data_IF_214212238756
#
_entry.id   IF_214212238756
#
_cell.length_a   1.000
_cell.length_b   1.000
_cell.length_c   1.000
_cell.angle_alpha   90.00
_cell.angle_beta   90.00
_cell.angle_gamma   90.00
#
_symmetry.space_group_name_H-M   'P 1'
#
loop_
_entity.id
_entity.type
_entity.pdbx_description
1 polymer ?
#
# COMPACT_ATOMS: atom_id res chain seq x y z
N UNK A 1 2.11 -30.26 -4.40
CA UNK A 1 2.78 -28.84 -3.24
C UNK A 1 3.09 -27.77 -3.87
N UNK A 2 2.22 -27.18 -3.96
CA UNK A 2 2.92 -25.54 -4.52
C UNK A 2 3.40 -25.03 -2.86
N UNK A 3 4.59 -24.64 -3.87
CA UNK A 3 5.95 -23.82 -3.33
C UNK A 3 5.20 -22.51 -2.94
N UNK A 4 5.02 -22.43 -1.94
CA UNK A 4 4.53 -21.07 -0.53
C UNK A 4 6.22 -20.30 -0.66
N UNK A 5 6.48 -20.20 -1.72
CA UNK A 5 7.43 -18.74 -2.13
C UNK A 5 7.04 -17.44 -1.34
N UNK A 6 5.83 -17.44 -0.28
CA UNK A 6 5.52 -15.83 0.45
C UNK A 6 6.77 -15.40 1.00
N UNK A 7 6.98 -14.24 1.20
CA UNK A 7 7.80 -13.51 1.65
C UNK A 7 7.06 -13.10 3.07
N UNK A 8 7.53 -13.84 4.57
CA UNK A 8 6.64 -13.85 5.56
C UNK A 8 7.40 -12.17 6.53
N UNK A 9 5.82 -11.99 7.31
CA UNK A 9 6.42 -11.00 7.81
C UNK A 9 7.48 -10.92 9.14
N UNK A 10 8.36 -9.95 8.70
CA UNK A 10 9.48 -9.67 9.66
C UNK A 10 9.67 -8.33 10.39
N UNK A 11 10.89 -8.32 11.21
CA UNK A 11 10.50 -6.99 12.34
C UNK A 11 10.99 -5.54 10.85
N UNK A 12 10.64 -4.39 11.38
CA UNK A 12 10.45 -3.98 9.89
C UNK A 12 11.74 -3.00 10.19
N UNK A 13 13.07 -3.05 9.42
CA UNK A 13 14.24 -2.25 10.19
C UNK A 13 14.03 -1.08 10.21
N UNK A 14 13.28 -0.42 9.30
CA UNK A 14 12.69 0.96 9.03
C UNK A 14 11.75 1.56 10.39
N UNK A 15 11.16 0.43 11.11
CA UNK A 15 10.46 1.38 12.06
C UNK A 15 11.75 1.39 13.66
N UNK A 16 12.16 2.97 13.68
CA UNK A 16 12.81 3.11 14.58
C UNK A 16 12.72 3.22 16.32
N UNK A 17 11.55 2.54 16.11
CA UNK A 17 10.48 2.81 17.45
C UNK A 17 10.25 4.38 18.14
N UNK A 18 10.38 5.22 17.69
CA UNK A 18 10.79 6.51 18.17
C UNK A 18 12.08 6.76 18.36
N UNK A 19 12.65 8.15 18.35
CA UNK A 19 14.09 8.78 18.41
C UNK A 19 15.21 8.20 19.18
N UNK A 20 14.84 7.11 19.61
CA UNK A 20 16.09 7.07 20.72
C UNK A 20 16.10 5.18 20.99
N UNK A 21 14.91 4.66 20.39
CA UNK A 21 15.34 2.82 20.49
C UNK A 21 15.86 2.44 18.99
N UNK A 22 16.98 1.74 18.77
CA UNK A 22 17.13 0.95 17.76
C UNK A 22 17.26 -0.43 18.22
N UNK A 23 16.51 -1.34 18.31
CA UNK A 23 16.80 -2.65 18.25
C UNK A 23 17.72 -2.96 17.32
N UNK A 24 18.50 -4.46 17.70
CA UNK A 24 19.40 -5.08 16.51
C UNK A 24 18.64 -6.00 16.28
N UNK A 25 18.16 -6.10 14.75
CA UNK A 25 17.39 -7.32 14.04
C UNK A 25 18.79 -8.34 13.37
N UNK A 26 18.41 -9.61 13.33
CA UNK A 26 19.01 -10.55 13.02
C UNK A 26 18.12 -11.35 12.14
N UNK A 27 18.96 -12.68 11.93
CA UNK A 27 18.41 -13.91 11.18
C UNK A 27 16.86 -13.21 10.05
N UNK A 28 17.44 -12.55 9.24
CA UNK A 28 16.49 -11.67 8.09
C UNK A 28 15.24 -11.31 8.93
N UNK A 29 15.53 -10.36 9.61
CA UNK A 29 14.97 -9.43 10.85
C UNK A 29 13.47 -10.01 11.59
N UNK A 30 14.06 -11.37 11.41
CA UNK A 30 12.85 -11.99 12.58
C UNK A 30 13.21 -12.36 13.83
N UNK A 31 14.53 -12.10 14.33
CA UNK A 31 14.92 -11.89 15.70
C UNK A 31 15.28 -10.25 15.94
N UNK A 32 14.61 -10.19 17.10
CA UNK A 32 15.57 -9.08 17.62
C UNK A 32 15.52 -9.03 19.16
N UNK A 33 17.05 -7.72 19.27
CA UNK A 33 17.51 -7.79 20.55
C UNK A 33 17.78 -6.15 20.54
N UNK A 34 17.21 -6.08 22.33
CA UNK A 34 17.40 -4.65 22.67
C UNK A 34 17.78 -4.50 23.61
N UNK A 35 18.34 -3.62 24.07
CA UNK A 35 18.85 -2.78 25.56
C UNK A 35 17.25 -1.42 25.65
N UNK A 36 16.36 -1.55 26.36
CA UNK A 36 15.70 -0.36 26.16
C UNK A 36 16.20 0.29 27.26
N UNK A 37 16.18 2.04 26.35
CA UNK A 37 16.63 3.01 26.96
C UNK A 37 16.57 3.74 28.27
N UNK A 38 15.54 3.34 29.02
CA UNK A 38 14.99 3.26 30.42
C UNK A 38 14.05 4.92 30.34
N UNK A 39 13.77 5.45 29.49
CA UNK A 39 12.82 6.61 29.13
C UNK A 39 12.09 6.98 28.70
N UNK A 40 11.76 5.94 27.17
CA UNK A 40 10.63 6.39 26.05
C UNK A 40 9.84 5.23 25.81
N UNK A 41 8.50 4.98 25.74
CA UNK A 41 8.14 4.32 25.12
C UNK A 41 8.28 3.29 23.99
N UNK A 42 8.30 2.10 23.62
CA UNK A 42 9.34 2.12 22.44
C UNK A 42 8.13 0.74 22.08
N UNK A 43 8.00 0.34 20.55
CA UNK A 43 7.29 -0.55 19.72
C UNK A 43 8.25 -0.85 18.58
N UNK A 44 8.11 -1.39 17.99
CA UNK A 44 8.56 -2.44 17.02
C UNK A 44 7.48 -3.11 16.05
N UNK A 45 7.15 -3.10 15.18
CA UNK A 45 6.01 -3.20 14.25
C UNK A 45 7.16 -4.55 12.92
N UNK A 46 6.02 -5.07 12.45
CA UNK A 46 6.61 -6.43 11.36
C UNK A 46 6.16 -5.43 10.18
N UNK A 47 6.61 -6.20 9.20
CA UNK A 47 6.80 -5.41 7.48
C UNK A 47 4.85 -5.75 6.90
N UNK A 48 5.13 -6.66 7.81
CA UNK A 48 3.25 -7.20 7.02
C UNK A 48 2.14 -6.95 7.46
N UNK A 49 1.26 -6.39 7.07
CA UNK A 49 -0.18 -5.74 7.59
C UNK A 49 -1.00 -6.73 6.83
N UNK A 50 -1.72 -7.34 7.39
CA UNK A 50 -3.19 -8.68 7.09
C UNK A 50 -4.61 -8.31 7.50
N UNK A 51 -5.78 -8.43 7.27
CA UNK A 51 -6.80 -7.88 7.19
C UNK A 51 -7.66 -8.36 7.97
N UNK A 52 -7.97 -7.75 9.33
CA UNK A 52 -8.50 -8.02 10.69
C UNK A 52 -9.85 -9.15 10.17
N UNK A 53 -10.33 -9.08 9.49
CA UNK A 53 -12.05 -9.44 9.51
C UNK A 53 -11.45 -10.36 8.33
N UNK A 54 -10.53 -11.42 8.24
CA UNK A 54 -10.24 -12.26 7.55
C UNK A 54 -11.06 -13.35 8.34
N UNK A 55 -11.99 -14.66 7.42
CA UNK A 55 -12.75 -15.48 7.78
C UNK A 55 -11.95 -16.68 8.68
N UNK A 56 -11.08 -16.67 7.93
CA UNK A 56 -9.35 -17.85 8.52
C UNK A 56 -8.94 -17.62 9.45
N UNK A 57 -8.56 -16.39 9.71
CA UNK A 57 -7.87 -15.87 10.55
C UNK A 57 -6.05 -16.19 9.69
N UNK A 58 -5.63 -15.07 10.68
CA UNK A 58 -4.03 -14.64 10.49
C UNK A 58 -3.27 -15.32 12.37
N UNK A 59 -2.23 -15.86 12.00
CA UNK A 59 -1.59 -16.58 13.54
C UNK A 59 -0.12 -16.44 13.12
N UNK A 60 0.12 -16.19 14.28
CA UNK A 60 1.74 -15.82 14.81
C UNK A 60 2.14 -16.49 15.98
N UNK A 61 3.52 -16.92 15.71
CA UNK A 61 3.84 -17.02 17.11
C UNK A 61 5.06 -15.81 17.66
N UNK A 62 5.23 -15.68 18.77
CA UNK A 62 6.10 -15.17 19.05
C UNK A 62 7.23 -16.03 20.18
N UNK A 63 8.77 -15.96 20.03
CA UNK A 63 9.46 -17.22 20.94
C UNK A 63 10.66 -16.34 21.88
N UNK A 64 10.59 -15.63 22.94
CA UNK A 64 11.11 -15.06 23.85
C UNK A 64 12.77 -15.73 23.93
N UNK A 65 13.66 -14.85 24.16
CA UNK A 65 14.73 -15.89 24.60
C UNK A 65 15.05 -14.73 25.79
N UNK A 66 14.93 -13.64 25.80
CA UNK A 66 15.02 -12.80 27.23
C UNK A 66 13.99 -12.27 27.61
N UNK A 67 13.65 -12.02 28.52
CA UNK A 67 12.31 -11.11 28.96
C UNK A 67 12.73 -10.63 30.41
N UNK A 68 12.60 -9.22 30.32
CA UNK A 68 13.21 -8.67 31.70
C UNK A 68 12.29 -8.07 32.57
N UNK A 69 12.65 -8.13 33.80
CA UNK A 69 10.92 -7.64 34.92
C UNK A 69 9.98 -6.60 34.57
N UNK A 70 10.24 -5.40 32.73
CA UNK A 70 9.95 -4.54 32.76
C UNK A 70 8.76 -4.90 32.00
N UNK A 71 7.34 -3.96 31.79
CA UNK A 71 6.60 -4.08 31.18
C UNK A 71 7.13 -4.46 29.22
N UNK A 72 7.22 -5.47 28.79
CA UNK A 72 6.92 -5.82 27.29
C UNK A 72 5.69 -6.35 27.30
N UNK A 73 4.98 -5.94 25.77
CA UNK A 73 4.11 -6.73 25.05
C UNK A 73 4.62 -7.27 24.07
N UNK A 74 3.86 -8.05 24.06
CA UNK A 74 3.48 -8.85 22.47
C UNK A 74 2.02 -8.28 21.77
N UNK A 75 2.23 -7.86 20.26
CA UNK A 75 1.34 -6.58 19.85
C UNK A 75 0.68 -7.05 19.03
N UNK A 76 -0.71 -6.63 18.59
CA UNK A 76 -1.02 -6.05 17.08
C UNK A 76 -1.44 -4.64 17.20
N UNK A 77 -0.70 -3.86 15.65
CA UNK A 77 -0.89 -2.67 15.72
C UNK A 77 -1.36 -2.52 14.27
N UNK A 78 -2.73 -1.65 14.20
CA UNK A 78 -3.77 -1.18 13.04
C UNK A 78 -3.03 -0.04 12.75
N UNK A 79 -3.51 -0.21 11.11
CA UNK A 79 -2.91 0.87 10.20
C UNK A 79 -3.27 2.71 10.63
N UNK A 80 -4.11 2.62 11.40
CA UNK A 80 -4.53 3.99 12.55
C UNK A 80 -3.41 4.02 13.62
N UNK A 81 -2.52 3.09 14.41
CA UNK A 81 -1.74 3.47 15.02
C UNK A 81 -0.58 4.34 14.30
N UNK A 82 -0.44 5.25 15.44
CA UNK A 82 0.22 6.44 15.36
C UNK A 82 2.03 6.34 15.53
N UNK A 83 2.58 6.07 14.69
CA UNK A 83 4.44 5.96 14.51
C UNK A 83 4.93 7.37 15.31
N UNK A 84 5.19 6.98 16.55
CA UNK A 84 5.73 8.83 16.95
C UNK A 84 6.72 8.26 18.27
N UNK A 85 7.37 9.18 18.82
CA UNK A 85 7.92 9.29 20.07
C UNK A 85 6.66 9.74 20.97
N UNK A 86 7.19 8.29 22.47
CA UNK A 86 6.23 8.14 23.23
C UNK A 86 4.60 7.45 22.90
N UNK A 87 4.62 7.04 21.81
CA UNK A 87 3.99 5.98 21.64
C UNK A 87 3.56 4.76 22.21
N UNK A 88 3.22 4.18 22.75
CA UNK A 88 2.87 3.14 23.25
C UNK A 88 1.61 1.98 23.24
N UNK A 89 1.26 0.58 23.18
CA UNK A 89 0.47 0.24 23.00
C UNK A 89 -0.67 0.45 23.48
N UNK A 90 -0.32 1.09 25.13
CA UNK A 90 -1.49 1.26 26.23
C UNK A 90 -2.42 3.16 26.17
N UNK A 91 -1.51 3.67 25.52
CA UNK A 91 -1.61 5.33 25.02
C UNK A 91 -1.68 5.38 23.60
N UNK A 92 -2.00 4.81 22.63
CA UNK A 92 -2.06 4.76 21.52
C UNK A 92 -3.18 4.19 20.81
N UNK A 93 -3.97 4.37 20.10
CA UNK A 93 -5.43 3.99 19.43
C UNK A 93 -4.52 2.90 18.74
N UNK A 94 -5.22 1.66 18.00
CA UNK A 94 -4.93 1.28 16.83
C UNK A 94 -3.46 -0.28 17.82
N UNK A 95 -3.63 -0.31 19.12
CA UNK A 95 -2.66 -1.27 19.12
C UNK A 95 -3.11 -1.82 20.44
N UNK A 96 -3.27 -3.09 20.21
CA UNK A 96 -3.75 -4.31 21.07
C UNK A 96 -2.50 -5.98 22.38
N UNK A 97 -2.15 -5.33 23.16
CA UNK A 97 -0.70 -5.99 23.73
C UNK A 97 -1.41 -7.18 24.30
N UNK A 98 -0.35 -8.06 24.81
CA UNK A 98 -0.51 -9.20 25.56
C UNK A 98 0.72 -8.82 26.76
N UNK A 99 0.77 -8.27 27.47
CA UNK A 99 1.56 -7.96 28.43
C UNK A 99 2.73 -8.89 29.19
N UNK A 100 3.55 -9.11 29.48
CA UNK A 100 4.44 -10.32 30.16
C UNK A 100 3.94 -10.55 31.40
N UNK A 101 3.49 -9.40 32.53
CA UNK A 101 2.67 -10.05 33.55
C UNK A 101 1.15 -10.39 33.50
N UNK A 102 0.57 -10.84 32.55
CA UNK A 102 -0.48 -11.52 32.14
C UNK A 102 -1.75 -10.04 31.48
N UNK A 103 -1.56 -9.15 31.77
CA UNK A 103 -2.23 -8.24 31.25
C UNK A 103 -2.82 -7.88 29.93
N UNK A 104 -3.90 -7.40 29.79
CA UNK A 104 -4.00 -7.06 28.03
C UNK A 104 -4.02 -5.53 27.96
N UNK A 105 -3.48 -5.05 27.11
CA UNK A 105 -3.19 -3.60 27.39
C UNK A 105 -3.43 -2.86 25.74
N UNK A 106 -4.45 -2.00 25.74
CA UNK A 106 -5.01 -1.38 24.47
C UNK A 106 -5.61 -0.02 25.31
N UNK A 107 -5.52 1.27 23.97
CA UNK A 107 -5.86 2.29 24.56
C UNK A 107 -7.71 2.27 23.92
N UNK A 108 -8.16 1.07 23.34
CA UNK A 108 -9.36 1.27 22.42
C UNK A 108 -10.85 0.61 23.71
N UNK A 109 -11.89 1.29 23.84
CA UNK A 109 -12.20 0.87 24.55
C UNK A 109 -13.36 -0.61 23.71
N UNK A 110 -13.08 -1.64 24.46
CA UNK A 110 -13.21 -3.03 23.68
C UNK A 110 -13.50 -3.96 24.94
N UNK A 111 -14.55 -5.00 25.29
CA UNK A 111 -15.09 -5.63 26.35
C UNK A 111 -13.55 -6.66 26.13
N UNK A 112 -12.36 -5.94 27.22
CA UNK A 112 -11.21 -6.77 27.27
C UNK A 112 -10.64 -5.58 28.19
N UNK A 113 -10.91 -4.82 27.81
CA UNK A 113 -9.60 -3.49 28.10
C UNK A 113 -9.70 -3.10 30.15
N UNK A 114 -8.22 -3.60 30.35
CA UNK A 114 -7.51 -3.35 31.22
C UNK A 114 -8.54 -4.42 32.91
N UNK A 115 -9.17 -5.58 32.62
CA UNK A 115 -9.64 -6.55 33.85
C UNK A 115 -9.43 -7.55 33.38
N UNK A 116 -9.35 -8.08 32.26
CA UNK A 116 -8.63 -9.37 31.97
C UNK A 116 -7.54 -9.92 32.31
N UNK A 117 -6.95 -10.69 33.45
CA UNK A 117 -5.91 -11.30 33.59
C UNK A 117 -5.50 -12.25 33.11
N UNK A 118 -4.59 -12.75 32.00
CA UNK A 118 -4.17 -13.63 31.96
C UNK A 118 -2.73 -14.33 32.23
N UNK A 119 -2.22 -15.32 31.81
CA UNK A 119 -1.07 -15.95 32.29
C UNK A 119 0.13 -15.30 31.88
N UNK A 120 0.83 -14.59 33.01
CA UNK A 120 2.44 -14.13 33.25
C UNK A 120 2.87 -15.26 32.30
N UNK A 121 3.90 -14.33 31.12
CA UNK A 121 4.79 -15.31 30.28
C UNK A 121 6.31 -15.00 30.53
N UNK A 122 7.36 -15.86 30.38
CA UNK A 122 8.64 -15.63 30.27
C UNK A 122 9.18 -16.57 28.98
N UNK A 123 10.73 -16.26 29.09
CA UNK A 123 11.45 -16.69 28.39
C UNK A 123 11.63 -18.05 27.86
N UNK A 124 10.41 -19.30 28.66
CA UNK A 124 10.27 -20.34 28.31
C UNK A 124 8.91 -20.48 27.73
N UNK A 125 8.67 -19.81 27.17
CA UNK A 125 6.84 -19.99 26.84
C UNK A 125 6.93 -19.34 25.22
N UNK A 126 5.69 -20.35 24.26
CA UNK A 126 5.52 -19.54 23.07
C UNK A 126 4.17 -18.46 23.25
N UNK A 127 4.53 -17.59 22.63
CA UNK A 127 3.05 -16.37 22.76
C UNK A 127 2.83 -16.40 21.67
N UNK A 128 1.70 -16.26 21.65
CA UNK A 128 0.90 -16.61 20.21
C UNK A 128 -0.37 -15.50 20.38
N UNK A 129 -0.52 -15.40 18.84
CA UNK A 129 -1.51 -14.02 18.58
C UNK A 129 -2.43 -15.01 17.56
N UNK A 130 -3.77 -14.30 17.19
CA UNK A 130 -4.69 -15.06 16.33
C UNK A 130 -5.50 -13.82 16.13
N UNK A 131 -5.91 -13.05 14.82
CA UNK A 131 -6.80 -12.41 14.83
C UNK A 131 -7.71 -13.35 13.46
N UNK A 132 -9.40 -13.10 13.77
CA UNK A 132 -10.10 -13.63 12.90
C UNK A 132 -11.20 -12.64 13.63
N UNK A 133 -11.99 -12.40 12.17
CA UNK A 133 -13.22 -11.99 12.10
C UNK A 133 -13.22 -10.48 13.16
N UNK A 134 -12.16 -9.99 13.20
CA UNK A 134 -11.80 -8.62 13.96
C UNK A 134 -11.71 -8.81 15.08
N UNK A 135 -11.72 -10.04 16.06
CA UNK A 135 -11.24 -10.57 16.87
C UNK A 135 -9.96 -11.38 17.40
N UNK A 136 -9.08 -10.66 18.48
CA UNK A 136 -8.13 -10.88 19.03
C UNK A 136 -7.51 -12.20 19.52
N UNK A 137 -7.56 -13.19 19.31
CA UNK A 137 -6.94 -14.30 20.48
C UNK A 137 -5.66 -14.03 21.15
N UNK A 138 -5.19 -13.99 22.18
CA UNK A 138 -3.91 -14.31 22.67
C UNK A 138 -3.52 -15.92 23.41
N UNK A 139 -2.91 -15.83 23.19
CA UNK A 139 -2.21 -17.59 24.22
C UNK A 139 -0.76 -17.73 24.72
N UNK A 140 -0.72 -18.91 25.48
CA UNK A 140 0.74 -19.73 25.09
C UNK A 140 0.64 -20.77 25.15
N UNK A 141 1.99 -21.58 24.15
CA UNK A 141 2.23 -23.03 24.67
C UNK A 141 1.01 -23.78 24.25
N UNK A 142 0.32 -23.39 22.62
CA UNK A 142 -0.73 -24.06 22.20
C UNK A 142 -2.16 -23.71 22.97
N UNK A 143 -2.31 -22.80 24.16
CA UNK A 143 -3.38 -22.92 24.77
C UNK A 143 -4.08 -21.21 24.71
N UNK A 144 -4.87 -20.65 23.96
CA UNK A 144 -5.61 -19.52 24.12
C UNK A 144 -6.21 -19.10 25.45
N UNK A 145 -5.81 -17.69 25.84
CA UNK A 145 -6.43 -17.27 26.79
C UNK A 145 -8.01 -16.83 27.35
N UNK A 146 -8.54 -16.58 28.27
CA UNK A 146 -9.70 -16.64 28.46
C UNK A 146 -10.62 -17.71 27.64
N UNK A 147 -10.29 -18.87 27.62
CA UNK A 147 -10.86 -20.40 27.02
C UNK A 147 -11.21 -19.85 25.84
N UNK A 148 -10.01 -19.25 25.15
CA UNK A 148 -10.55 -19.13 23.58
C UNK A 148 -10.83 -20.31 22.35
N UNK A 149 -11.53 -20.33 21.65
CA UNK A 149 -12.52 -21.25 21.15
C UNK A 149 -12.16 -20.58 19.62
N UNK A 150 -11.68 -20.74 18.82
CA UNK A 150 -11.51 -19.95 17.35
C UNK A 150 -12.79 -20.16 16.45
N UNK A 151 -13.16 -21.92 16.53
CA UNK A 151 -13.85 -22.63 16.19
C UNK A 151 -15.14 -21.91 16.31
N UNK A 152 -15.82 -21.68 17.43
CA UNK A 152 -17.20 -20.88 18.22
C UNK A 152 -16.99 -19.28 18.26
N UNK A 153 -15.89 -18.76 17.83
CA UNK A 153 -15.16 -17.44 18.33
C UNK A 153 -15.77 -17.18 19.38
N UNK A 154 -15.25 -17.77 20.46
CA UNK A 154 -15.63 -17.18 21.89
C UNK A 154 -14.42 -16.96 22.46
N UNK A 155 -14.22 -16.35 23.82
CA UNK A 155 -12.89 -16.13 24.42
C UNK A 155 -11.89 -14.89 23.86
N UNK A 156 -12.62 -14.50 22.74
CA UNK A 156 -11.86 -13.93 22.32
C UNK A 156 -11.52 -12.23 23.42
N UNK A 157 -10.18 -11.88 23.09
CA UNK A 157 -9.60 -10.79 24.01
C UNK A 157 -10.50 -9.10 23.91
N UNK A 158 -10.33 -8.92 22.75
CA UNK A 158 -10.74 -7.93 21.75
C UNK A 158 -11.83 -8.22 20.43
N UNK A 159 -12.65 -7.29 20.09
CA UNK A 159 -13.67 -7.18 19.15
C UNK A 159 -13.61 -6.20 18.53
N UNK A 160 -14.64 -6.06 16.91
CA UNK A 160 -14.68 -5.41 16.51
C UNK A 160 -13.60 -4.09 15.67
N UNK A 161 -12.37 -5.37 15.58
CA UNK A 161 -10.81 -4.67 14.89
C UNK A 161 -11.48 -4.71 13.59
N UNK A 162 -11.25 -3.82 12.96
CA UNK A 162 -11.39 -3.16 11.66
C UNK A 162 -9.88 -2.82 10.84
N UNK A 163 -10.03 -2.69 8.97
CA UNK A 163 -8.66 -2.35 8.87
C UNK A 163 -8.31 -3.17 8.98
N UNK A 164 -6.43 -3.11 8.44
CA UNK A 164 -5.10 -4.23 8.64
C UNK A 164 -4.43 -3.63 9.57
N UNK A 165 -3.92 -4.84 10.19
CA UNK A 165 -3.43 -5.47 11.40
C UNK A 165 -1.66 -6.02 10.64
N UNK A 166 -0.56 -5.38 11.83
CA UNK A 166 0.49 -6.18 11.79
C UNK A 166 1.24 -6.73 13.07
N UNK A 167 1.63 -7.91 13.10
CA UNK A 167 2.23 -8.26 14.82
C UNK A 167 3.83 -7.21 14.93
N UNK A 168 4.11 -7.17 16.16
CA UNK A 168 5.00 -6.73 16.91
C UNK A 168 5.46 -7.10 18.26
N UNK A 169 6.28 -5.80 18.37
CA UNK A 169 6.48 -5.96 20.39
C UNK A 169 6.20 -4.30 20.66
N UNK A 170 5.93 -3.84 21.78
CA UNK A 170 5.82 -2.89 22.34
C UNK A 170 6.82 -3.09 24.03
N UNK A 171 7.78 -2.24 24.34
CA UNK A 171 8.02 -1.49 26.07
C UNK A 171 7.18 -0.35 26.10
N UNK A 172 7.10 -0.82 27.43
CA UNK A 172 7.41 0.68 28.28
C UNK A 172 8.51 1.02 29.16
N UNK A 173 8.78 2.04 29.48
CA UNK A 173 9.96 3.02 29.38
C UNK A 173 10.49 2.14 30.94
N UNK A 174 11.58 0.93 30.58
CA UNK A 174 12.55 0.52 31.25
C UNK A 174 13.50 0.42 30.96
N UNK A 175 15.25 0.27 31.53
CA UNK A 175 16.57 -0.32 31.17
C UNK A 175 16.69 -1.54 31.31
N UNK A 176 16.13 -2.66 30.53
CA UNK A 176 16.44 -3.80 31.00
C UNK A 176 15.80 -4.44 29.31
N UNK A 177 17.23 -5.90 29.28
CA UNK A 177 17.21 -6.26 27.88
C UNK A 177 15.98 -7.01 27.66
N UNK A 178 15.84 -7.36 26.25
CA UNK A 178 14.97 -8.14 25.93
C UNK A 178 15.28 -8.68 24.45
N UNK A 179 14.58 -9.84 24.13
CA UNK A 179 15.46 -10.70 22.80
C UNK A 179 14.29 -11.41 22.57
N UNK A 180 13.73 -11.88 21.34
CA UNK A 180 13.36 -13.00 20.99
C UNK A 180 12.96 -13.26 19.16
N UNK A 181 12.29 -13.87 18.87
CA UNK A 181 12.11 -14.41 17.20
C UNK A 181 10.47 -14.76 17.15
N UNK A 182 10.18 -13.37 16.34
CA UNK A 182 8.72 -13.58 15.80
C UNK A 182 8.52 -14.47 14.34
N UNK A 183 7.80 -15.29 14.42
CA UNK A 183 7.93 -16.65 14.03
C UNK A 183 6.60 -16.58 13.18
N UNK A 184 6.42 -16.25 12.05
CA UNK A 184 5.11 -15.89 10.96
C UNK A 184 5.38 -17.01 9.92
N UNK A 185 6.18 -17.60 10.14
CA UNK A 185 6.71 -18.61 9.07
C UNK A 185 6.05 -20.12 9.54
N UNK A 186 5.00 -20.81 8.46
CA UNK A 186 4.40 -21.96 9.02
C UNK A 186 4.74 -23.26 9.17
N UNK A 187 6.37 -22.92 8.57
CA UNK A 187 6.65 -24.21 8.69
C UNK A 187 8.32 -24.33 9.82
N UNK A 188 8.15 -23.00 10.79
CA UNK A 188 8.75 -22.68 11.74
C UNK A 188 7.44 -22.79 13.31
N UNK A 189 6.18 -22.81 12.90
CA UNK A 189 5.21 -22.35 14.22
C UNK A 189 4.68 -23.57 14.66
N UNK A 190 5.02 -23.71 16.22
CA UNK A 190 4.32 -25.13 16.79
C UNK A 190 3.31 -25.13 17.03
N UNK A 191 2.62 -24.25 17.42
CA UNK A 191 0.90 -24.47 17.66
C UNK A 191 -0.03 -23.68 16.44
N UNK A 192 0.21 -23.65 15.61
CA UNK A 192 -0.28 -22.80 14.65
C UNK A 192 -2.13 -23.66 14.59
N UNK A 193 -2.88 -23.08 14.71
CA UNK A 193 -4.26 -24.36 14.24
C UNK A 193 -5.00 -24.20 13.03
N UNK A 194 -5.15 -24.94 12.70
CA UNK A 194 -5.66 -25.75 11.91
C UNK A 194 -6.66 -24.64 10.75
N UNK A 195 -6.71 -24.35 10.06
CA UNK A 195 -7.45 -23.74 8.82
C UNK A 195 -6.86 -22.38 9.05
N UNK A 196 -6.39 -21.79 9.93
CA UNK A 196 -5.46 -20.08 9.89
C UNK A 196 -4.26 -20.11 8.88
N UNK A 197 -4.49 -18.77 8.40
CA UNK A 197 -3.65 -18.38 7.99
C UNK A 197 -2.05 -17.94 8.35
N UNK A 198 -1.04 -17.91 8.08
CA UNK A 198 0.09 -17.07 8.35
C UNK A 198 -0.15 -15.57 7.65
N UNK A 199 1.14 -14.71 8.68
CA UNK A 199 1.10 -13.25 7.89
C UNK A 199 2.57 -13.61 7.13
N UNK A 200 1.99 -13.94 6.41
CA UNK A 200 2.73 -14.03 4.70
C UNK A 200 1.86 -13.73 3.54
N UNK A 201 2.67 -13.49 2.63
CA UNK A 201 2.19 -12.83 1.63
C UNK A 201 1.36 -13.51 0.39
N UNK A 202 1.63 -14.63 0.99
CA UNK A 202 0.85 -15.46 0.09
C UNK A 202 -0.64 -15.61 0.58
N UNK A 203 -0.81 -15.50 1.80
CA UNK A 203 -1.82 -15.25 1.99
C UNK A 203 -2.80 -14.10 2.11
N UNK A 204 -2.11 -13.49 1.77
CA UNK A 204 -2.75 -11.86 1.53
C UNK A 204 -4.08 -12.06 0.05
N UNK A 205 -5.08 -10.98 0.06
CA UNK A 205 -5.72 -11.12 -1.08
C UNK A 205 -4.99 -10.79 -2.18
N UNK A 206 -5.85 -11.70 -3.54
CA UNK A 206 -4.92 -11.61 -4.50
C UNK A 206 -5.24 -10.26 -4.95
N UNK A 207 -4.27 -9.60 -5.18
CA UNK A 207 -3.82 -8.07 -5.68
C UNK A 207 -4.82 -7.99 -7.15
N UNK A 208 -5.49 -6.80 -7.45
CA UNK A 208 -6.67 -6.44 -8.43
C UNK A 208 -5.47 -6.85 -9.69
N UNK A 209 -4.38 -6.34 -9.42
CA UNK A 209 -3.40 -6.62 -10.67
C UNK A 209 -2.64 -7.50 -10.46
N UNK A 210 -3.05 -8.69 -10.70
CA UNK A 210 -2.37 -9.97 -11.02
C UNK A 210 -0.96 -10.13 -11.60
N UNK A 211 -0.97 -9.41 -13.17
CA UNK A 211 0.36 -9.08 -14.03
C UNK A 211 0.25 -7.66 -14.42
N UNK A 212 1.41 -6.70 -14.00
CA UNK A 212 1.72 -5.58 -14.18
C UNK A 212 1.79 -4.84 -15.84
N UNK A 213 2.28 -6.06 -16.14
CA UNK A 213 2.17 -6.03 -17.68
C UNK A 213 1.03 -5.48 -18.42
N UNK A 214 -0.06 -6.56 -18.12
CA UNK A 214 -0.68 -5.96 -18.67
C UNK A 214 -1.56 -4.76 -18.37
N UNK A 215 -1.41 -3.92 -17.64
CA UNK A 215 -1.75 -2.66 -17.40
C UNK A 215 -0.94 -1.22 -17.76
N UNK A 216 0.62 -1.74 -17.55
CA UNK A 216 1.14 -0.79 -17.31
C UNK A 216 3.08 -1.10 -17.90
N UNK A 217 3.93 0.04 -18.72
CA UNK A 217 4.54 -0.46 -18.87
C UNK A 217 5.65 0.83 -18.30
N UNK A 218 6.83 0.57 -18.08
CA UNK A 218 8.44 0.70 -17.73
C UNK A 218 9.11 0.59 -18.25
N UNK A 219 9.78 1.81 -18.91
CA UNK A 219 11.52 0.90 -19.13
C UNK A 219 12.11 2.57 -19.84
N UNK A 220 13.60 1.99 -20.08
CA UNK A 220 14.29 3.14 -20.60
C UNK A 220 14.61 2.94 -22.15
N UNK A 221 14.95 3.90 -22.35
CA UNK A 221 15.02 4.23 -23.91
C UNK A 221 16.46 4.90 -24.35
N UNK A 222 17.06 4.53 -25.34
CA UNK A 222 18.29 5.12 -25.79
C UNK A 222 18.38 5.18 -26.96
N UNK A 223 18.10 7.05 -27.21
CA UNK A 223 18.35 7.20 -29.01
C UNK A 223 20.17 6.91 -29.43
N UNK A 224 20.21 6.87 -30.69
CA UNK A 224 21.61 7.03 -30.96
C UNK A 224 21.37 7.86 -31.85
N UNK A 225 22.74 8.14 -32.37
CA UNK A 225 23.52 8.99 -33.02
C UNK A 225 22.52 9.07 -34.41
N UNK A 226 22.12 8.22 -34.87
CA UNK A 226 21.48 8.48 -36.70
C UNK A 226 20.10 7.64 -36.91
N UNK A 227 19.75 7.18 -35.14
CA UNK A 227 18.53 5.99 -35.93
C UNK A 227 17.28 6.23 -34.82
N UNK A 228 16.22 6.13 -35.01
CA UNK A 228 15.16 6.29 -34.04
C UNK A 228 15.41 5.09 -33.48
N UNK A 229 14.36 4.92 -32.33
CA UNK A 229 14.67 3.45 -31.46
C UNK A 229 12.85 3.15 -31.57
N UNK A 230 12.68 2.13 -31.86
CA UNK A 230 11.91 1.51 -31.76
C UNK A 230 11.57 0.52 -30.16
N UNK A 231 10.28 1.00 -29.72
CA UNK A 231 10.52 -0.28 -28.10
C UNK A 231 8.95 -1.11 -28.16
N UNK A 232 9.11 -2.43 -27.96
CA UNK A 232 7.89 -2.89 -27.76
C UNK A 232 7.13 -3.31 -26.04
N UNK A 233 6.05 -3.01 -26.28
CA UNK A 233 5.33 -3.09 -25.07
C UNK A 233 4.30 -4.23 -24.53
N UNK A 234 4.02 -4.46 -23.27
CA UNK A 234 3.29 -6.14 -23.20
C UNK A 234 1.82 -5.53 -23.78
N UNK A 235 1.49 -4.34 -24.07
CA UNK A 235 -0.44 -4.34 -24.55
C UNK A 235 -0.39 -3.80 -25.74
N UNK A 236 -1.02 -3.77 -26.63
CA UNK A 236 -1.03 -3.28 -27.97
C UNK A 236 -2.63 -1.91 -27.69
N UNK A 237 -1.30 -0.91 -28.00
CA UNK A 237 -1.62 0.71 -27.64
C UNK A 237 -2.89 0.88 -29.12
N UNK A 238 -3.05 0.41 -30.25
CA UNK A 238 -3.85 0.56 -30.96
C UNK A 238 -5.67 0.39 -30.24
N UNK A 239 -5.39 -0.53 -29.37
CA UNK A 239 -6.60 -1.24 -28.97
C UNK A 239 -7.22 -0.54 -27.84
N UNK A 240 -6.41 0.52 -27.12
CA UNK A 240 -6.18 0.94 -25.33
C UNK A 240 -6.18 2.25 -25.77
N UNK A 241 -6.97 3.12 -25.13
CA UNK A 241 -7.01 4.45 -24.66
C UNK A 241 -5.43 4.43 -23.37
N UNK A 242 -4.56 5.28 -23.32
CA UNK A 242 -3.27 5.01 -22.55
C UNK A 242 -2.68 6.95 -22.30
N UNK A 243 -1.90 6.76 -21.33
CA UNK A 243 -1.11 7.70 -20.95
C UNK A 243 0.49 7.48 -21.31
N UNK A 244 1.04 8.16 -21.59
CA UNK A 244 2.59 7.86 -22.06
C UNK A 244 3.23 8.75 -21.18
N UNK A 245 4.19 8.64 -20.29
CA UNK A 245 5.00 9.98 -19.81
C UNK A 245 6.59 9.67 -20.13
N UNK A 246 7.18 10.34 -20.86
CA UNK A 246 8.20 10.51 -21.10
C UNK A 246 9.38 11.40 -20.54
N UNK A 247 10.67 11.33 -20.72
CA UNK A 247 11.58 12.02 -19.01
C UNK A 247 13.00 11.83 -20.10
N UNK A 248 13.34 12.84 -20.51
CA UNK A 248 15.03 12.81 -20.71
C UNK A 248 15.67 12.59 -19.79
N UNK A 249 16.49 11.42 -19.43
CA UNK A 249 17.36 11.54 -18.25
C UNK A 249 18.67 12.18 -18.28
N UNK A 250 19.25 12.52 -20.08
CA UNK A 250 20.12 12.78 -20.01
C UNK A 250 21.11 14.53 -19.86
N UNK A 251 19.23 15.10 -19.75
CA UNK A 251 19.35 16.24 -20.29
C UNK A 251 18.03 16.93 -19.34
N UNK A 252 18.19 18.35 -19.51
CA UNK A 252 17.53 19.09 -18.20
C UNK A 252 16.13 18.90 -19.01
N UNK A 253 15.59 18.66 -20.24
CA UNK A 253 14.46 18.53 -20.42
C UNK A 253 13.01 18.27 -19.67
N UNK A 254 11.90 19.19 -20.00
CA UNK A 254 10.98 18.70 -19.13
C UNK A 254 10.20 17.27 -19.31
N UNK A 255 9.24 16.75 -18.29
CA UNK A 255 8.59 15.36 -18.58
C UNK A 255 7.30 15.79 -19.64
N UNK A 256 7.37 14.97 -20.49
CA UNK A 256 6.04 14.99 -21.27
C UNK A 256 5.28 13.83 -21.39
N UNK A 257 3.87 14.57 -21.28
CA UNK A 257 3.04 13.63 -21.01
C UNK A 257 1.98 13.62 -22.34
N UNK A 258 2.11 12.52 -23.26
CA UNK A 258 1.25 12.41 -24.17
C UNK A 258 -0.19 11.34 -24.19
N UNK A 259 -1.04 11.58 -24.81
CA UNK A 259 -2.66 10.50 -24.17
C UNK A 259 -3.03 10.33 -25.70
N UNK A 260 -3.93 8.95 -25.71
CA UNK A 260 -4.33 8.55 -27.45
C UNK A 260 -5.14 10.14 -27.19
N UNK A 261 -5.71 10.57 -26.84
CA UNK A 261 -6.99 11.17 -27.09
C UNK A 261 -6.33 12.59 -27.56
N UNK A 262 -5.70 13.10 -27.18
CA UNK A 262 -5.02 14.69 -27.27
C UNK A 262 -4.10 14.02 -28.83
N UNK A 263 -4.19 12.80 -28.80
CA UNK A 263 -3.50 12.55 -30.07
C UNK A 263 -1.73 12.47 -30.03
N UNK A 264 -1.01 11.28 -30.62
CA UNK A 264 0.34 11.26 -30.31
C UNK A 264 0.99 12.67 -31.54
N UNK A 265 0.31 13.20 -32.19
CA UNK A 265 1.10 14.26 -32.67
C UNK A 265 1.12 15.67 -31.65
N UNK A 266 0.12 15.08 -30.41
CA UNK A 266 0.44 16.37 -29.31
C UNK A 266 1.02 16.26 -27.69
N UNK A 267 1.35 17.00 -27.09
CA UNK A 267 1.79 16.33 -26.13
C UNK A 267 1.56 17.93 -24.65
N UNK A 268 1.96 17.47 -23.52
CA UNK A 268 2.09 18.55 -22.31
C UNK A 268 2.40 18.55 -21.67
N UNK A 269 3.47 19.52 -20.82
CA UNK A 269 4.56 19.80 -19.92
C UNK A 269 4.16 19.50 -18.87
N UNK A 270 4.61 18.46 -18.12
CA UNK A 270 4.07 18.62 -16.36
C UNK A 270 4.57 19.88 -15.55
N UNK A 271 5.83 20.35 -16.17
CA UNK A 271 6.58 21.36 -15.26
C UNK A 271 6.25 22.98 -15.42
N UNK A 272 5.15 22.66 -16.44
CA UNK A 272 4.90 24.29 -17.35
C UNK A 272 3.06 24.83 -17.17
N UNK A 273 2.91 25.87 -17.28
CA UNK A 273 1.74 26.33 -17.52
C UNK A 273 0.95 26.57 -19.12
N UNK A 274 2.11 26.55 -20.04
CA UNK A 274 1.37 25.77 -21.18
C UNK A 274 0.25 25.06 -21.94
N UNK A 275 -0.08 25.71 -22.96
CA UNK A 275 -1.06 24.64 -23.45
C UNK A 275 -0.42 23.55 -24.48
N UNK A 276 -1.49 22.67 -24.99
CA UNK A 276 -0.54 21.38 -25.25
C UNK A 276 -0.04 22.17 -26.27
N UNK A 277 1.25 21.25 -26.44
CA UNK A 277 2.42 21.65 -27.84
C UNK A 277 2.30 20.49 -28.80
N UNK A 278 3.04 20.55 -30.28
CA UNK A 278 3.10 19.58 -31.50
C UNK A 278 4.43 19.02 -30.67
N UNK A 279 4.07 17.68 -31.43
CA UNK A 279 4.92 16.75 -30.88
C UNK A 279 5.01 15.80 -32.52
N UNK A 280 6.24 16.05 -32.95
CA UNK A 280 6.79 15.16 -34.17
C UNK A 280 7.73 14.13 -34.15
N UNK A 281 8.42 13.73 -32.64
CA UNK A 281 9.16 12.48 -32.26
C UNK A 281 8.84 11.14 -32.16
N UNK A 282 7.43 11.11 -31.66
CA UNK A 282 6.78 10.07 -30.89
C UNK A 282 6.11 9.48 -32.45
N UNK A 283 6.06 8.57 -32.28
CA UNK A 283 4.57 7.23 -33.12
C UNK A 283 4.92 6.49 -32.14
N UNK A 284 3.21 6.02 -32.55
CA UNK A 284 2.72 4.51 -31.95
C UNK A 284 1.96 3.54 -32.92
N UNK A 285 2.60 2.55 -33.17
CA UNK A 285 1.67 1.23 -33.66
C UNK A 285 1.68 -0.09 -32.97
N UNK A 286 0.35 -0.75 -32.91
CA UNK A 286 0.19 -2.10 -32.30
C UNK A 286 1.04 -2.25 -30.78
N UNK A 287 1.71 -2.78 -30.57
CA UNK A 287 2.26 -2.92 -29.41
C UNK A 287 3.42 -2.30 -28.82
N UNK A 288 4.30 -0.95 -30.42
CA UNK A 288 5.57 -0.82 -30.28
C UNK A 288 4.88 1.04 -30.00
N UNK A 289 6.22 1.37 -29.69
CA UNK A 289 6.48 2.97 -29.77
C UNK A 289 7.47 3.26 -30.27
N UNK A 290 8.05 4.68 -30.94
CA UNK A 290 9.01 4.97 -31.33
C UNK A 290 9.62 6.10 -31.43
N UNK A 291 10.72 6.19 -30.50
CA UNK A 291 10.87 7.72 -30.22
C UNK A 291 12.14 8.20 -31.16
N UNK A 292 11.91 9.10 -31.56
CA UNK A 292 12.72 9.75 -32.93
C UNK A 292 14.02 10.50 -32.34
N UNK A 293 14.89 10.64 -33.05
CA UNK A 293 16.31 11.32 -32.92
C UNK A 293 15.76 12.88 -32.91
N UNK A 294 14.87 13.40 -33.65
CA UNK A 294 14.17 14.86 -33.74
C UNK A 294 14.43 15.31 -32.28
N UNK A 295 13.77 14.78 -31.22
CA UNK A 295 13.88 14.80 -29.77
C UNK A 295 15.49 15.25 -29.05
N UNK A 296 16.49 14.52 -29.72
CA UNK A 296 17.92 14.19 -29.20
C UNK A 296 18.51 13.49 -29.55
N UNK A 297 19.17 13.38 -29.58
CA UNK A 297 20.66 12.14 -30.19
C UNK A 297 21.75 11.88 -29.13
N UNK A 298 21.86 10.39 -29.06
CA UNK A 298 22.31 9.99 -27.53
C UNK A 298 21.89 10.14 -25.99
N UNK A 299 20.73 10.54 -26.26
CA UNK A 299 19.70 10.70 -25.23
C UNK A 299 19.20 9.88 -24.80
N UNK A 300 18.98 9.45 -23.07
CA UNK A 300 18.07 8.46 -22.13
C UNK A 300 16.90 8.74 -22.00
N UNK A 301 15.79 8.29 -22.03
CA UNK A 301 15.08 8.66 -21.92
C UNK A 301 14.48 7.57 -20.90
N UNK A 302 13.31 7.61 -19.89
CA UNK A 302 12.87 6.85 -19.12
C UNK A 302 11.16 7.11 -19.59
N UNK A 303 10.65 6.04 -19.95
CA UNK A 303 9.29 5.56 -20.77
C UNK A 303 8.69 5.31 -19.57
N UNK A 304 6.73 5.53 -18.87
CA UNK A 304 5.90 5.04 -18.55
C UNK A 304 4.96 5.13 -19.61
N UNK A 305 3.86 4.07 -19.22
CA UNK A 305 2.80 3.63 -20.08
C UNK A 305 1.98 3.08 -19.67
N UNK A 306 0.39 3.77 -19.16
CA UNK A 306 -0.66 3.57 -17.98
C UNK A 306 -1.72 3.13 -19.55
N UNK A 307 -2.13 1.80 -18.94
CA UNK A 307 -3.09 1.55 -19.86
C UNK A 307 -4.82 2.09 -19.46
N UNK A 308 -5.36 2.84 -20.11
CA UNK A 308 -6.82 2.86 -19.77
C UNK A 308 -7.50 1.96 -20.44
N UNK A 309 -9.06 2.61 -20.73
CA UNK A 309 -9.80 1.75 -21.07
C UNK A 309 -10.25 1.12 -22.62
N UNK A 310 -10.80 0.48 -23.40
CA UNK A 310 -10.88 0.13 -24.77
C UNK A 310 -10.87 1.43 -25.09
N UNK A 311 -9.74 1.94 -26.66
CA UNK A 311 -10.12 2.68 -27.72
C UNK A 311 -11.71 2.84 -28.24
N UNK A 312 -12.14 1.55 -28.11
CA UNK A 312 -13.38 1.27 -29.00
C UNK A 312 -14.92 1.70 -27.99
N UNK A 313 -14.24 1.78 -27.30
CA UNK A 313 -15.46 1.92 -25.91
C UNK A 313 -15.21 3.70 -25.80
N UNK A 314 -15.83 4.26 -26.40
CA UNK A 314 -16.26 6.00 -26.42
C UNK A 314 -17.70 5.55 -24.84
N UNK A 315 -17.46 5.53 -24.35
CA UNK A 315 -18.08 5.77 -22.54
C UNK A 315 -18.51 6.88 -23.16
N UNK A 316 -19.82 7.27 -23.86
CA UNK A 316 -20.34 8.28 -22.68
C UNK A 316 -20.21 8.37 -21.00
N UNK A 317 -19.58 9.45 -20.49
CA UNK A 317 -19.50 9.51 -19.17
C UNK A 317 -21.02 9.10 -18.48
N UNK A 318 -21.11 7.86 -18.20
CA UNK A 318 -22.51 7.53 -17.98
C UNK A 318 -22.62 7.42 -16.33
N UNK A 319 -21.35 7.47 -15.35
CA UNK A 319 -21.44 7.79 -14.35
C UNK A 319 -21.51 8.57 -12.87
N UNK A 320 -20.85 9.86 -14.00
CA UNK A 320 -21.37 11.00 -13.32
C UNK A 320 -22.18 11.93 -14.06
N UNK A 321 -23.15 12.32 -13.24
CA UNK A 321 -23.90 13.38 -13.76
C UNK A 321 -22.67 14.38 -13.94
N UNK A 322 -22.42 14.77 -14.91
CA UNK A 322 -22.20 16.59 -15.54
C UNK A 322 -23.44 16.76 -14.93
N UNK A 323 -22.87 17.80 -14.14
CA UNK A 323 -24.00 19.11 -14.02
C UNK A 323 -24.19 19.67 -14.84
N UNK A 324 -25.84 19.42 -15.22
CA UNK A 324 -26.34 19.40 -16.39
C UNK A 324 -26.56 21.05 -16.31
N UNK A 325 -25.86 21.64 -16.44
CA UNK A 325 -26.08 23.01 -17.09
C UNK A 325 -27.04 23.46 -17.78
N UNK A 326 -27.18 22.09 -18.52
CA UNK A 326 -28.06 22.21 -19.95
C UNK A 326 -27.40 22.19 -21.21
N UNK A 327 -26.28 22.01 -21.09
CA UNK A 327 -24.73 22.09 -22.36
C UNK A 327 -24.68 21.29 -22.53
N UNK A 328 -24.78 19.96 -23.49
CA UNK A 328 -25.07 19.18 -24.46
C UNK A 328 -22.98 19.15 -24.43
N UNK A 329 -22.25 20.10 -24.60
CA UNK A 329 -21.26 19.82 -25.37
C UNK A 329 -20.05 19.62 -24.36
N UNK A 330 -20.27 19.55 -22.91
CA UNK A 330 -19.30 19.68 -21.56
C UNK A 330 -18.49 18.38 -21.66
N UNK A 331 -18.81 16.94 -21.99
CA UNK A 331 -18.20 15.99 -21.95
C UNK A 331 -17.58 15.75 -23.23
N UNK A 332 -16.41 15.50 -23.59
CA UNK A 332 -15.75 14.62 -24.90
C UNK A 332 -15.30 13.17 -24.62
N UNK A 333 -15.10 12.90 -23.32
CA UNK A 333 -14.72 11.38 -23.31
C UNK A 333 -14.27 11.37 -21.95
N UNK A 334 -14.22 10.27 -21.42
CA UNK A 334 -13.92 9.74 -20.54
C UNK A 334 -13.54 8.39 -20.79
N UNK A 335 -12.40 7.41 -20.40
CA UNK A 335 -12.11 5.87 -20.29
C UNK A 335 -11.48 5.87 -19.20
N UNK A 336 -11.54 4.18 -18.74
CA UNK A 336 -11.14 3.82 -17.24
C UNK A 336 -10.75 2.63 -17.81
N UNK A 337 -9.41 2.28 -16.82
CA UNK A 337 -9.23 0.45 -16.48
C UNK A 337 -9.65 0.69 -15.12
N UNK A 338 -10.51 -0.28 -15.18
CA UNK A 338 -11.07 -0.81 -13.74
C UNK A 338 -10.65 -1.85 -12.72
N UNK A 339 -9.27 -2.52 -13.62
CA UNK A 339 -8.77 -3.42 -12.74
C UNK A 339 -7.24 -2.77 -12.42
N UNK A 340 -6.71 -1.78 -13.09
CA UNK A 340 -5.48 -0.91 -12.80
C UNK A 340 -5.90 0.27 -11.61
N UNK A 341 -7.90 0.24 -11.59
CA UNK A 341 -7.67 1.96 -10.88
C UNK A 341 -7.57 3.11 -11.66
N UNK A 342 -6.96 2.75 -12.97
CA UNK A 342 -6.28 4.44 -14.02
C UNK A 342 -7.92 4.47 -14.92
N UNK A 343 -8.03 6.31 -15.02
CA UNK A 343 -8.48 6.78 -16.21
C UNK A 343 -8.45 7.89 -16.30
N UNK A 344 -9.14 8.39 -17.07
CA UNK A 344 -8.91 9.94 -17.48
C UNK A 344 -9.99 10.25 -18.39
N UNK A 345 -10.70 11.77 -18.34
CA UNK A 345 -11.46 12.30 -18.80
C UNK A 345 -10.68 13.63 -19.36
N UNK A 346 -11.53 14.33 -20.62
CA UNK A 346 -11.36 14.98 -21.48
C UNK A 346 -12.74 15.54 -21.05
N UNK A 347 -12.61 17.43 -21.01
CA UNK A 347 -13.65 17.83 -20.93
C UNK A 347 -13.91 19.36 -21.10
N UNK A 348 -14.50 20.37 -21.93
CA UNK A 348 -14.68 22.10 -22.01
C UNK A 348 -15.06 22.23 -20.39
N UNK A 349 -14.16 22.80 -20.48
CA UNK A 349 -14.27 24.07 -18.99
C UNK A 349 -14.80 25.59 -19.70
N UNK A 350 -16.07 25.71 -18.76
CA UNK A 350 -16.44 26.93 -19.25
C UNK A 350 -16.50 28.25 -18.28
N UNK A 351 -16.36 29.49 -18.25
CA UNK A 351 -15.83 30.58 -18.06
C UNK A 351 -17.22 30.55 -17.39
N UNK A 352 -17.57 31.11 -15.81
CA UNK A 352 -18.37 31.81 -15.17
C UNK A 352 -18.90 30.34 -14.81
N UNK A 353 -19.23 29.09 -15.08
CA UNK A 353 -20.26 28.16 -14.44
C UNK A 353 -20.50 27.34 -13.31
N UNK A 354 -19.17 27.84 -12.16
CA UNK A 354 -19.77 27.58 -10.84
C UNK A 354 -19.17 25.81 -10.64
N UNK A 355 -19.66 25.35 -9.46
CA UNK A 355 -19.05 23.85 -9.20
C UNK A 355 -19.47 23.38 -10.51
N UNK A 356 -18.77 22.02 -10.90
CA UNK A 356 -19.14 20.91 -12.01
C UNK A 356 -18.49 19.34 -11.27
N UNK A 357 -19.49 18.43 -11.64
CA UNK A 357 -18.67 17.21 -11.40
C UNK A 357 -18.68 16.50 -12.89
N UNK A 358 -17.32 16.19 -12.64
CA UNK A 358 -17.09 15.55 -14.00
C UNK A 358 -16.97 13.75 -13.33
N UNK A 359 -18.03 12.65 -14.68
CA UNK A 359 -17.92 11.48 -13.76
C UNK A 359 -16.31 10.71 -14.30
N UNK A 360 -15.73 9.84 -13.79
CA UNK A 360 -14.42 9.55 -13.40
C UNK A 360 -14.25 8.09 -14.16
N UNK A 361 -15.57 7.11 -14.19
CA UNK A 361 -15.60 5.97 -14.33
C UNK A 361 -15.25 4.87 -13.92
N UNK A 362 -14.55 5.44 -12.62
CA UNK A 362 -14.04 4.28 -11.42
C UNK A 362 -15.26 4.39 -10.42
N UNK A 363 -14.85 2.80 -9.71
CA UNK A 363 -16.17 2.21 -9.42
C UNK A 363 -16.15 2.50 -8.10
N UNK A 364 -15.18 3.44 -7.57
CA UNK A 364 -14.67 4.09 -6.08
C UNK A 364 -14.25 5.35 -6.60
N UNK A 365 -14.32 6.30 -5.60
CA UNK A 365 -13.89 7.92 -5.44
C UNK A 365 -12.16 7.49 -5.61
N UNK A 366 -11.94 8.62 -6.73
CA UNK A 366 -10.90 8.27 -7.16
C UNK A 366 -9.46 9.11 -6.18
N UNK A 367 -8.74 8.20 -5.50
CA UNK A 367 -7.91 8.94 -4.25
C UNK A 367 -6.93 9.35 -4.82
N UNK A 368 -6.30 10.14 -6.16
CA UNK A 368 -5.78 10.99 -6.58
C UNK A 368 -5.64 11.51 -7.99
N UNK A 369 -6.21 12.69 -7.99
CA UNK A 369 -6.74 13.30 -9.08
C UNK A 369 -5.78 14.39 -9.73
N UNK A 370 -5.44 14.64 -11.38
CA UNK A 370 -4.46 15.55 -12.18
C UNK A 370 -5.31 16.08 -12.79
N UNK A 371 -5.10 17.52 -13.08
CA UNK A 371 -6.02 18.39 -13.33
C UNK A 371 -5.14 19.52 -14.53
N UNK A 372 -5.15 19.45 -16.25
CA UNK A 372 -4.72 20.52 -16.46
C UNK A 372 -5.20 20.49 -17.76
N UNK A 373 -5.35 22.04 -18.22
CA UNK A 373 -6.08 23.08 -19.21
C UNK A 373 -4.57 22.67 -20.19
N UNK A 374 -5.13 22.08 -21.53
CA UNK A 374 -5.17 21.75 -23.08
C UNK A 374 -4.94 22.89 -23.80
N UNK A 375 -5.69 23.53 -23.85
CA UNK A 375 -6.25 24.63 -24.76
C UNK A 375 -6.65 26.01 -24.08
N UNK A 376 -6.05 26.95 -24.54
CA UNK A 376 -6.43 28.21 -24.00
C UNK A 376 -5.10 29.21 -23.63
N UNK A 377 -5.03 30.17 -22.19
CA UNK A 377 -4.32 30.89 -22.07
C UNK A 377 -3.14 30.19 -21.34
N UNK A 378 -3.51 28.78 -20.71
CA UNK A 378 -2.13 28.32 -19.96
C UNK A 378 -3.00 28.23 -18.33
N UNK A 379 -2.83 27.29 -17.83
CA UNK A 379 -3.13 27.52 -16.37
C UNK A 379 -2.27 26.15 -16.04
N UNK A 380 -1.75 26.29 -14.28
CA UNK A 380 -1.05 25.08 -13.73
C UNK A 380 -1.57 24.19 -13.85
N UNK A 381 -0.99 23.44 -13.50
CA UNK A 381 -1.57 21.88 -13.22
C UNK A 381 -1.95 21.62 -11.63
N UNK A 382 -2.98 21.42 -11.78
CA UNK A 382 -3.75 21.41 -10.19
C UNK A 382 -3.54 19.62 -9.61
N UNK A 383 -3.58 19.10 -9.16
CA UNK A 383 -3.90 17.87 -8.11
C UNK A 383 -4.70 17.49 -6.60
N UNK A 384 -5.19 16.84 -6.79
CA UNK A 384 -5.23 16.75 -5.26
C UNK A 384 -5.33 14.93 -4.73
N UNK A 385 -5.09 15.26 -3.51
CA UNK A 385 -4.70 13.47 -3.07
C UNK A 385 -5.92 13.57 -1.82
N UNK A 386 -7.24 12.61 -1.56
CA UNK A 386 -7.83 12.32 -1.15
C UNK A 386 -7.83 11.43 -0.03
#
# INVERSE_FOLDING_TARGET
MANEYGNYGTFNPNNDGGSAWRPTLTNGNRTISSVANGTQNNYHASTLFVPANDSSGFYCEFNPSAVPTADWRFALFGDNFKYGTNSEVTNSPGAWGYNRSGTYDSQESGAGAGSASGTAWTASNIVMILIKNGKIYFGLDGTFENSGNIANETGYIWQNITGNVCPGIGCNASASTFAGELITDPALMTHQPSGTKSFGTANLPTPAIINSDDHFFSGTVATSTSSNVTTTVPFNLDDYEWLMIVKNTTSTGSWVWVNSFIGTGKFIRSNGNNAQGDLDWLSVSGTTFTISTAIGVEDTFVVEIHKAGLASATAANTDGTFASDGSSSDTTHTTVNLVSGFGYSIFVGEVDKGVRTIGHGLDKAPEFVINKQLVGAGSNWASTHV
#
